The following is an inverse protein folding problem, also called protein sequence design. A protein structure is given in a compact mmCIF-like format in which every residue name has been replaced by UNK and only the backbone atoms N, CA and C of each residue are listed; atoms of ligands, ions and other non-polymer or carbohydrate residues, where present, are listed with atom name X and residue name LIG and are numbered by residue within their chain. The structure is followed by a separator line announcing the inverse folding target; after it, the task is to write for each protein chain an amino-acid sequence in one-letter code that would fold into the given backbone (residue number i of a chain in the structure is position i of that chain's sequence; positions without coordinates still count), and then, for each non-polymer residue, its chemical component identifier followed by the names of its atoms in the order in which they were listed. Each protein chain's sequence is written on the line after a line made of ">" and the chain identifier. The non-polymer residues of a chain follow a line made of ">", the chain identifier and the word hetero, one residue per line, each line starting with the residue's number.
data_IF_949402899708
#
_entry.id   IF_949402899708
#
_cell.length_a   1.000
_cell.length_b   1.000
_cell.length_c   1.000
_cell.angle_alpha   90.00
_cell.angle_beta   90.00
_cell.angle_gamma   90.00
#
_symmetry.space_group_name_H-M   'P 1'
#
loop_
_entity.id
_entity.type
_entity.pdbx_description
1 polymer ?
#
# COMPACT_ATOMS: atom_id res chain seq x y z
N UNK A 1 15.21 -1.64 -15.83
CA UNK A 1 13.99 -2.02 -16.15
C UNK A 1 14.07 -2.50 -17.82
N UNK A 2 13.62 -3.40 -18.22
CA UNK A 2 13.71 -3.72 -19.50
C UNK A 2 12.91 -2.96 -20.62
N UNK A 3 12.80 -1.62 -21.67
CA UNK A 3 12.22 -1.02 -21.75
C UNK A 3 10.42 -1.81 -22.24
N UNK A 4 9.77 -0.96 -22.07
CA UNK A 4 7.95 -0.94 -22.24
C UNK A 4 7.67 -0.95 -23.58
N UNK A 5 7.42 -2.10 -24.24
CA UNK A 5 7.20 -1.76 -25.47
C UNK A 5 5.80 -1.21 -25.33
N UNK A 6 5.00 -0.76 -25.64
CA UNK A 6 3.57 -0.44 -25.80
C UNK A 6 3.33 -1.20 -27.01
N UNK A 7 1.78 -2.04 -26.95
CA UNK A 7 0.71 -2.65 -27.93
C UNK A 7 -0.40 -1.99 -27.88
N UNK A 8 -0.80 -1.26 -29.18
CA UNK A 8 -1.72 -0.56 -29.21
C UNK A 8 -2.70 -1.82 -29.35
N UNK A 9 -3.97 -1.86 -28.64
CA UNK A 9 -5.58 -2.27 -28.65
C UNK A 9 -6.24 -1.59 -29.09
N UNK A 10 -7.40 -1.71 -29.86
CA UNK A 10 -8.96 -1.11 -30.13
C UNK A 10 -9.52 -1.40 -29.11
N UNK A 11 -10.60 -1.11 -28.33
CA UNK A 11 -11.60 -0.88 -27.64
C UNK A 11 -12.51 -0.10 -27.73
N UNK A 12 -13.88 -0.47 -27.49
CA UNK A 12 -14.88 0.25 -27.98
C UNK A 12 -15.56 0.68 -26.40
N UNK A 13 -16.01 1.73 -26.33
CA UNK A 13 -16.09 2.51 -24.47
C UNK A 13 -17.63 3.19 -25.07
N UNK A 14 -18.31 2.86 -24.37
CA UNK A 14 -19.63 3.61 -24.25
C UNK A 14 -19.69 5.45 -24.59
N UNK A 15 -20.33 6.28 -25.06
CA UNK A 15 -20.31 7.25 -25.75
C UNK A 15 -20.28 8.33 -24.55
N UNK A 16 -21.00 8.01 -23.64
CA UNK A 16 -21.03 8.77 -21.97
C UNK A 16 -20.08 8.73 -21.67
N UNK A 17 -19.57 7.53 -21.29
CA UNK A 17 -17.98 7.25 -20.52
C UNK A 17 -16.70 7.91 -21.36
N UNK A 18 -16.32 8.19 -22.47
CA UNK A 18 -15.87 9.00 -23.58
C UNK A 18 -15.69 10.46 -22.96
N UNK A 19 -16.91 10.71 -23.39
CA UNK A 19 -17.76 12.35 -22.94
C UNK A 19 -16.79 12.85 -21.39
N UNK A 20 -16.98 12.16 -20.71
CA UNK A 20 -16.69 12.32 -19.60
C UNK A 20 -15.38 12.01 -19.39
N UNK A 21 -14.39 11.21 -19.81
CA UNK A 21 -13.52 11.19 -19.91
C UNK A 21 -12.86 12.03 -20.39
N UNK A 22 -13.19 12.47 -21.48
CA UNK A 22 -12.65 13.94 -22.15
C UNK A 22 -13.00 15.21 -21.61
N UNK A 23 -13.76 15.27 -20.42
CA UNK A 23 -13.89 16.63 -19.67
C UNK A 23 -13.09 16.71 -18.85
N UNK A 24 -12.82 14.97 -18.02
CA UNK A 24 -12.01 15.31 -17.10
C UNK A 24 -10.60 15.57 -17.20
N UNK A 25 -10.17 14.53 -18.36
CA UNK A 25 -8.94 15.04 -18.97
C UNK A 25 -8.34 16.47 -19.37
N UNK A 26 -8.88 16.71 -19.60
CA UNK A 26 -9.51 18.54 -20.42
C UNK A 26 -8.91 19.53 -18.42
N UNK A 27 -10.38 19.13 -17.71
CA UNK A 27 -9.59 19.43 -16.68
C UNK A 27 -8.63 19.56 -15.64
N UNK A 28 -8.03 18.19 -15.64
CA UNK A 28 -6.78 17.66 -15.12
C UNK A 28 -5.76 17.96 -15.97
N UNK A 29 -5.68 18.35 -17.17
CA UNK A 29 -4.44 18.84 -18.12
C UNK A 29 -3.86 17.18 -18.61
N UNK A 30 -4.60 16.33 -18.59
CA UNK A 30 -4.23 15.08 -19.04
C UNK A 30 -4.96 14.44 -20.17
N UNK A 31 -4.73 13.47 -20.77
CA UNK A 31 -5.10 12.66 -22.00
C UNK A 31 -5.56 11.68 -22.02
N UNK A 32 -7.08 11.38 -22.49
CA UNK A 32 -7.78 10.19 -22.39
C UNK A 32 -7.16 9.12 -22.04
N UNK A 33 -5.91 9.08 -22.93
CA UNK A 33 -4.97 7.68 -23.01
C UNK A 33 -4.47 7.33 -21.70
N UNK A 34 -3.95 8.58 -21.27
CA UNK A 34 -3.11 7.82 -19.98
C UNK A 34 -4.25 8.20 -18.71
N UNK A 35 -5.64 8.21 -18.81
CA UNK A 35 -6.45 7.81 -17.52
C UNK A 35 -6.82 6.81 -17.77
N UNK A 36 -7.25 5.47 -19.33
CA UNK A 36 -7.32 5.07 -19.73
C UNK A 36 -6.21 3.96 -19.48
N UNK A 37 -4.63 4.04 -19.40
CA UNK A 37 -3.54 3.57 -19.14
C UNK A 37 -4.01 3.24 -17.50
N UNK A 38 -3.85 4.55 -16.83
CA UNK A 38 -3.93 4.30 -15.48
C UNK A 38 -5.50 3.70 -14.87
N UNK A 39 -6.44 3.31 -15.13
CA UNK A 39 -7.38 2.48 -14.62
C UNK A 39 -7.29 0.93 -15.26
N UNK A 40 -6.79 0.80 -16.47
CA UNK A 40 -5.89 -0.46 -16.65
C UNK A 40 -4.87 -1.11 -15.89
N UNK A 41 -4.37 -0.51 -15.46
CA UNK A 41 -3.06 -0.46 -14.71
C UNK A 41 -3.42 -0.80 -13.50
N UNK A 42 -4.41 0.33 -12.75
CA UNK A 42 -4.94 -0.34 -11.74
C UNK A 42 -5.68 -1.68 -11.42
N UNK A 43 -6.64 -1.75 -12.52
CA UNK A 43 -7.37 -3.43 -12.80
C UNK A 43 -6.46 -4.49 -12.90
N UNK A 44 -5.16 -4.50 -13.42
CA UNK A 44 -4.13 -5.53 -13.61
C UNK A 44 -3.25 -5.63 -12.28
N UNK A 45 -3.50 -4.85 -11.50
CA UNK A 45 -2.11 -4.24 -10.59
C UNK A 45 -2.93 -4.97 -8.97
N UNK A 46 -4.05 -4.52 -9.13
CA UNK A 46 -5.22 -4.19 -7.76
C UNK A 46 -5.89 -4.91 -8.11
N UNK A 47 -7.10 -4.14 -8.66
CA UNK A 47 -8.45 -4.28 -8.49
C UNK A 47 -8.71 -6.35 -8.74
N UNK A 48 -8.29 -6.85 -10.04
CA UNK A 48 -8.63 -8.19 -9.84
C UNK A 48 -8.06 -8.90 -8.63
N UNK A 49 -7.34 -8.35 -7.85
CA UNK A 49 -6.76 -9.51 -6.52
C UNK A 49 -7.58 -8.83 -5.10
N UNK A 50 -7.87 -7.43 -5.24
CA UNK A 50 -8.46 -6.93 -4.14
C UNK A 50 -9.52 -7.40 -3.87
N UNK A 51 -10.79 -7.53 -5.04
CA UNK A 51 -12.02 -8.32 -4.72
C UNK A 51 -12.22 -9.92 -4.08
N UNK A 52 -11.12 -10.37 -4.35
CA UNK A 52 -11.00 -11.93 -3.41
C UNK A 52 -10.43 -11.57 -2.47
N UNK A 53 -10.20 -10.55 -1.61
CA UNK A 53 -10.00 -10.54 -0.36
C UNK A 53 -11.31 -9.49 0.11
N UNK A 54 -12.19 -9.06 -0.62
CA UNK A 54 -13.54 -8.57 0.27
C UNK A 54 -13.09 -7.16 0.45
N UNK A 55 -12.13 -6.53 0.08
CA UNK A 55 -12.29 -5.27 0.06
C UNK A 55 -12.88 -4.43 0.16
N UNK A 56 -13.74 -3.61 1.00
CA UNK A 56 -14.53 -2.51 0.92
C UNK A 56 -13.89 -0.64 1.12
N UNK A 57 -14.91 -0.22 0.21
CA UNK A 57 -14.14 1.12 0.15
C UNK A 57 -15.21 1.71 1.00
N UNK A 58 -14.35 2.32 1.63
CA UNK A 58 -15.07 3.49 2.92
C UNK A 58 -14.25 4.40 3.01
N UNK A 59 -14.75 5.46 3.26
CA UNK A 59 -14.53 6.96 4.09
C UNK A 59 -13.37 6.82 4.90
N UNK A 60 -11.84 7.41 4.50
CA UNK A 60 -11.16 7.23 5.28
C UNK A 60 -11.11 8.25 6.68
N UNK A 61 -12.06 9.36 6.94
CA UNK A 61 -12.85 9.85 7.81
C UNK A 61 -13.57 9.09 9.28
N UNK A 62 -14.28 7.56 8.41
CA UNK A 62 -14.45 7.27 9.20
C UNK A 62 -13.71 5.38 9.58
N UNK A 63 -12.75 5.73 8.63
CA UNK A 63 -11.75 4.55 9.16
C UNK A 63 -10.71 5.18 10.46
N UNK A 64 -10.20 6.64 10.60
CA UNK A 64 -10.07 7.03 11.50
C UNK A 64 -10.98 7.36 12.76
N UNK A 65 -12.38 7.83 12.39
CA UNK A 65 -12.65 7.69 13.90
C UNK A 65 -13.15 6.60 14.54
N UNK A 66 -13.19 5.40 13.63
CA UNK A 66 -13.06 4.08 14.31
C UNK A 66 -12.23 3.83 14.83
N UNK A 67 -10.81 4.08 14.19
CA UNK A 67 -10.06 3.87 15.05
C UNK A 67 -9.70 4.88 16.21
N UNK A 68 -10.11 5.93 16.14
CA UNK A 68 -10.36 6.70 17.48
C UNK A 68 -11.05 6.02 18.89
N UNK A 69 -11.46 4.97 18.37
CA UNK A 69 -12.90 4.33 19.39
C UNK A 69 -11.22 3.26 20.38
N UNK A 70 -10.27 2.75 19.72
CA UNK A 70 -9.10 1.99 20.09
C UNK A 70 -8.44 2.61 21.26
N UNK A 71 -7.99 1.71 22.16
CA UNK A 71 -6.96 2.13 22.98
C UNK A 71 -5.51 1.81 21.96
N UNK A 72 -4.54 2.40 23.02
CA UNK A 72 -3.35 2.02 21.97
C UNK A 72 -3.04 0.80 22.53
N UNK A 73 -2.98 -0.57 23.41
CA UNK A 73 -2.79 -1.66 23.23
C UNK A 73 -3.89 -2.25 22.70
N UNK A 74 -5.45 -2.09 22.27
CA UNK A 74 -5.93 -2.31 21.38
C UNK A 74 -5.46 -1.92 19.94
N UNK A 75 -5.40 -0.99 19.34
CA UNK A 75 -4.55 -0.50 18.47
C UNK A 75 -3.42 -1.74 17.78
N UNK A 76 -2.60 -1.59 18.81
CA UNK A 76 -1.25 -2.32 18.85
C UNK A 76 -1.83 -3.82 18.74
N UNK A 77 -2.91 -4.65 18.85
CA UNK A 77 -2.93 -6.02 18.86
C UNK A 77 -3.83 -6.11 17.61
N UNK A 78 -4.24 -5.34 16.97
CA UNK A 78 -4.99 -5.33 15.57
C UNK A 78 -4.44 -4.94 14.81
N UNK A 79 -2.76 -4.55 15.23
CA UNK A 79 -1.79 -4.60 13.81
C UNK A 79 -0.78 -5.59 14.34
N UNK A 80 -0.71 -6.66 15.14
CA UNK A 80 0.06 -7.44 15.28
C UNK A 80 -0.44 -8.72 15.15
N UNK A 81 -2.03 -8.63 14.85
CA UNK A 81 -2.45 -9.67 13.89
C UNK A 81 -2.90 -9.28 12.17
N UNK A 82 -2.98 -8.29 12.04
CA UNK A 82 -2.96 -7.78 10.66
C UNK A 82 -1.63 -8.52 10.24
N UNK A 83 -0.54 -8.25 10.64
CA UNK A 83 1.11 -8.34 10.20
C UNK A 83 1.34 -9.66 10.40
N UNK A 84 0.65 -10.44 11.24
CA UNK A 84 1.10 -12.21 11.32
C UNK A 84 -0.55 -13.12 10.27
N UNK A 85 -1.36 -12.25 10.21
CA UNK A 85 -2.71 -12.96 8.98
C UNK A 85 -2.92 -12.99 8.19
N UNK A 86 -3.23 -11.12 7.65
CA UNK A 86 -3.57 -10.34 6.59
C UNK A 86 -2.22 -10.19 5.30
N UNK A 87 -1.45 -9.51 6.59
CA UNK A 87 0.06 -9.06 5.58
C UNK A 87 0.28 -10.74 4.56
N UNK A 88 1.14 -11.61 5.26
CA UNK A 88 1.08 -12.67 4.76
C UNK A 88 0.41 -13.42 3.66
N UNK A 89 -1.06 -13.59 4.18
CA UNK A 89 -1.75 -14.07 2.57
C UNK A 89 -1.37 -12.94 1.67
N UNK A 90 -1.97 -11.44 1.74
CA UNK A 90 -1.81 -10.50 0.51
C UNK A 90 -0.46 -10.49 0.09
N UNK A 91 0.57 -11.30 0.59
CA UNK A 91 1.92 -11.05 -0.04
C UNK A 91 1.71 -12.44 -0.70
N UNK A 92 1.73 -13.32 -0.25
CA UNK A 92 1.50 -14.93 -0.92
C UNK A 92 0.42 -14.85 -2.62
N UNK A 93 -0.47 -14.01 -2.13
CA UNK A 93 -1.62 -14.06 -3.37
C UNK A 93 -0.57 -13.42 -4.64
N UNK A 94 -0.53 -12.35 -4.14
CA UNK A 94 0.28 -11.01 -5.05
C UNK A 94 1.64 -11.34 -5.91
N UNK A 95 2.50 -12.06 -4.92
CA UNK A 95 4.23 -12.12 -5.17
C UNK A 95 4.34 -13.62 -4.99
N UNK A 96 3.13 -14.69 -4.74
CA UNK A 96 3.46 -16.23 -4.90
C UNK A 96 4.06 -17.01 -3.34
N UNK A 97 5.53 -15.56 -3.23
CA UNK A 97 6.09 -15.68 -1.55
C UNK A 97 6.16 -14.97 -0.83
N UNK A 98 6.50 -15.35 0.39
CA UNK A 98 6.64 -14.35 1.68
C UNK A 98 8.04 -13.87 1.57
N UNK A 99 8.76 -13.00 0.78
CA UNK A 99 10.21 -12.43 1.16
C UNK A 99 10.20 -11.01 1.05
N UNK A 100 11.85 -11.07 1.66
CA UNK A 100 12.04 -9.01 2.25
C UNK A 100 11.86 -8.41 0.97
N UNK A 101 12.06 -8.70 -0.23
CA UNK A 101 11.74 -7.96 -1.42
C UNK A 101 10.01 -7.54 -1.77
N UNK A 102 9.70 -8.61 -1.66
CA UNK A 102 7.76 -8.66 -1.40
C UNK A 102 7.26 -7.47 -0.49
N UNK A 103 7.79 -7.65 0.69
CA UNK A 103 7.36 -6.93 2.16
C UNK A 103 7.91 -5.71 2.08
N UNK A 104 8.94 -5.11 1.80
CA UNK A 104 9.59 -4.16 1.68
C UNK A 104 9.27 -3.18 0.33
N UNK A 105 9.32 -3.88 -0.70
CA UNK A 105 9.51 -2.58 -2.18
C UNK A 105 8.25 -3.14 -2.59
N UNK A 106 7.74 -4.85 -2.71
CA UNK A 106 6.35 -5.16 -3.60
C UNK A 106 5.39 -4.34 -3.13
N UNK A 107 5.00 -4.73 -1.93
CA UNK A 107 3.22 -5.09 -0.87
C UNK A 107 2.99 -3.40 -0.70
N UNK A 108 4.33 -2.46 -0.06
CA UNK A 108 4.20 -1.44 0.45
C UNK A 108 3.93 -0.23 -0.86
N UNK A 109 4.84 -0.41 -1.71
CA UNK A 109 4.44 0.40 -3.34
C UNK A 109 3.32 0.17 -3.44
N UNK A 110 2.63 -1.54 -3.61
CA UNK A 110 1.60 -1.16 -4.06
C UNK A 110 0.43 -0.80 -3.11
N UNK A 111 0.63 -1.15 -2.48
CA UNK A 111 -0.34 -0.21 -1.09
C UNK A 111 -0.39 1.38 -0.81
N UNK A 112 0.40 2.20 -1.01
CA UNK A 112 0.56 3.01 -1.22
C UNK A 112 -0.02 3.50 -2.52
N UNK A 113 0.52 3.24 -3.69
CA UNK A 113 0.02 3.17 -4.93
C UNK A 113 -1.71 3.54 -5.23
N UNK A 114 -2.30 2.13 -4.35
CA UNK A 114 -3.70 1.97 -4.89
C UNK A 114 -4.81 2.24 -3.42
N UNK A 115 -4.04 1.65 -2.27
CA UNK A 115 -4.74 1.09 -1.33
C UNK A 115 -5.02 2.36 -0.51
N UNK A 116 -4.23 3.43 -0.79
CA UNK A 116 -4.17 4.69 -0.12
C UNK A 116 -3.83 4.98 1.70
N UNK A 117 -3.31 3.82 1.94
CA UNK A 117 -3.25 3.73 3.69
C UNK A 117 -1.91 4.29 4.21
N UNK A 118 -0.92 4.39 2.87
CA UNK A 118 0.20 5.68 3.47
C UNK A 118 0.96 5.60 2.22
N UNK A 119 1.56 7.12 2.52
CA UNK A 119 2.55 6.99 1.24
C UNK A 119 3.38 6.52 1.70
N UNK A 120 4.64 6.23 0.71
CA UNK A 120 5.57 5.05 1.04
C UNK A 120 6.97 6.05 0.40
N UNK A 121 8.31 5.66 1.32
CA UNK A 121 9.72 5.52 0.70
C UNK A 121 10.49 4.86 1.80
N UNK A 122 11.50 4.19 0.84
CA UNK A 122 12.67 3.38 1.40
C UNK A 122 14.13 3.70 0.22
N UNK A 123 14.83 3.76 1.91
CA UNK A 123 16.12 4.10 1.38
C UNK A 123 17.05 2.85 2.13
N UNK A 124 18.12 2.73 1.22
CA UNK A 124 19.24 1.69 1.42
C UNK A 124 20.83 2.77 1.30
N UNK A 125 21.35 2.64 2.46
CA UNK A 125 22.54 3.20 2.66
C UNK A 125 23.82 2.10 3.81
N UNK A 126 24.74 1.83 2.70
CA UNK A 126 25.65 1.14 3.94
C UNK A 126 24.57 -0.42 4.32
N UNK A 127 24.07 -1.22 3.81
CA UNK A 127 23.04 -1.91 4.05
C UNK A 127 22.16 -2.18 5.14
N UNK A 128 21.95 -0.89 5.92
CA UNK A 128 20.83 -0.37 6.47
C UNK A 128 19.57 -0.07 5.57
N UNK A 129 18.47 -0.80 5.70
CA UNK A 129 17.75 0.02 5.14
C UNK A 129 16.68 0.75 6.20
N UNK A 130 16.07 1.90 5.73
CA UNK A 130 14.73 2.59 6.38
C UNK A 130 13.82 2.75 5.46
N UNK A 131 12.35 2.70 5.82
CA UNK A 131 11.05 2.66 5.31
C UNK A 131 10.32 3.60 6.09
N UNK A 132 9.94 4.24 5.23
CA UNK A 132 8.69 5.56 6.26
C UNK A 132 6.88 5.15 5.57
N UNK A 133 6.78 5.14 6.68
CA UNK A 133 5.03 4.75 6.42
C UNK A 133 4.45 6.10 6.58
N UNK A 134 4.12 7.43 5.94
CA UNK A 134 3.67 8.41 6.20
C UNK A 134 1.74 8.25 6.00
N UNK A 135 1.22 7.94 7.28
CA UNK A 135 -0.25 7.87 7.03
C UNK A 135 -1.13 8.93 7.31
N UNK A 136 -0.46 10.06 7.84
CA UNK A 136 -1.20 11.19 8.33
C UNK A 136 -2.92 10.91 9.38
N UNK A 137 -2.95 10.19 9.83
CA UNK A 137 -3.80 9.44 10.70
C UNK A 137 -4.13 9.44 12.52
N UNK A 138 -3.50 9.86 12.70
CA UNK A 138 -3.10 10.07 14.22
C UNK A 138 -2.47 9.06 14.72
N UNK A 139 -2.18 8.94 16.23
CA UNK A 139 -1.39 8.41 17.17
C UNK A 139 -1.43 6.73 16.84
N UNK A 140 -2.50 6.19 17.26
CA UNK A 140 -3.32 5.28 17.64
C UNK A 140 -2.73 4.26 15.78
N UNK A 141 -2.80 5.06 14.86
CA UNK A 141 -2.08 3.81 13.54
C UNK A 141 -1.04 4.01 13.68
N UNK A 142 -0.24 5.02 14.31
CA UNK A 142 1.15 4.79 14.63
C UNK A 142 1.93 3.83 15.39
N UNK A 143 0.88 3.53 16.46
CA UNK A 143 0.87 2.37 16.96
C UNK A 143 0.18 1.02 16.30
N UNK A 144 -0.89 0.81 15.49
CA UNK A 144 -1.23 -0.15 14.67
C UNK A 144 -0.06 -0.28 13.81
N UNK A 145 0.58 0.56 13.05
CA UNK A 145 1.95 0.25 11.66
C UNK A 145 2.82 -0.51 12.65
N UNK A 146 3.42 0.26 13.86
CA UNK A 146 4.26 -0.14 14.63
C UNK A 146 4.11 -1.57 15.54
N UNK A 147 2.98 -2.36 15.88
CA UNK A 147 2.69 -3.88 15.95
C UNK A 147 2.64 -4.56 14.69
N UNK A 148 2.15 -4.30 13.14
CA UNK A 148 2.13 -4.77 12.22
C UNK A 148 3.44 -5.14 12.02
N UNK A 149 4.64 -3.88 11.75
CA UNK A 149 5.96 -4.29 11.29
C UNK A 149 6.67 -5.13 11.65
N UNK A 150 6.30 -5.04 13.43
CA UNK A 150 7.15 -5.94 14.66
C UNK A 150 6.93 -7.11 14.20
N UNK A 151 5.96 -7.65 13.36
CA UNK A 151 5.17 -8.79 13.58
C UNK A 151 5.17 -9.88 12.00
N UNK A 152 4.88 -8.72 11.43
CA UNK A 152 5.20 -8.90 9.73
C UNK A 152 6.48 -8.99 9.61
N UNK A 153 7.47 -8.68 9.73
CA UNK A 153 8.95 -9.00 9.90
C UNK A 153 9.88 -9.44 10.60
N UNK A 154 9.23 -10.19 11.89
CA UNK A 154 9.64 -10.78 12.90
C UNK A 154 10.79 -12.33 12.44
N UNK A 155 10.08 -13.01 11.39
CA UNK A 155 10.93 -14.17 10.71
C UNK A 155 11.71 -14.19 9.31
N UNK A 156 11.40 -12.67 8.97
CA UNK A 156 12.28 -12.65 8.15
C UNK A 156 13.15 -11.58 8.17
N UNK A 157 13.87 -10.87 9.26
CA UNK A 157 14.75 -9.83 9.76
C UNK A 157 15.89 -11.04 10.84
N UNK A 158 17.25 -11.37 10.43
CA UNK A 158 17.73 -11.81 11.56
C UNK A 158 18.39 -10.33 12.50
N UNK A 159 18.13 -9.19 12.59
CA UNK A 159 18.66 -8.19 12.90
C UNK A 159 17.01 -7.53 13.75
N UNK A 160 17.35 -6.83 14.66
CA UNK A 160 16.35 -5.79 15.32
C UNK A 160 16.07 -5.13 14.43
N UNK A 161 14.40 -4.92 14.48
CA UNK A 161 13.83 -4.32 13.99
C UNK A 161 13.57 -2.62 14.76
N UNK A 162 14.21 -1.66 14.48
CA UNK A 162 14.20 -0.29 15.10
C UNK A 162 12.93 0.88 14.77
N UNK A 163 12.25 0.70 15.72
CA UNK A 163 10.86 1.46 15.05
C UNK A 163 11.00 2.73 15.58
N UNK A 164 10.76 4.15 15.21
CA UNK A 164 10.58 5.76 15.07
C UNK A 164 8.64 5.41 15.09
N UNK A 165 8.47 6.64 15.75
CA UNK A 165 6.54 6.81 15.56
C UNK A 165 6.22 8.63 15.98
N UNK A 166 5.97 8.77 15.30
CA UNK A 166 4.99 10.52 15.60
C UNK A 166 3.63 10.05 14.92
N UNK A 167 2.27 10.91 15.55
CA UNK A 167 1.25 10.93 15.33
C UNK A 167 1.42 10.22 13.67
N UNK A 168 1.53 10.70 12.76
CA UNK A 168 1.55 10.81 11.51
C UNK A 168 2.42 10.15 10.32
N UNK A 169 3.55 9.72 11.09
CA UNK A 169 4.30 8.75 10.57
C UNK A 169 5.36 7.32 11.22
N UNK A 170 5.24 6.53 10.39
CA UNK A 170 6.17 5.45 11.35
C UNK A 170 7.39 5.37 10.22
N UNK A 171 8.48 5.38 11.10
CA UNK A 171 10.00 4.89 9.97
C UNK A 171 10.33 3.74 10.91
N UNK A 172 10.63 2.94 10.47
CA UNK A 172 11.38 1.77 10.36
C UNK A 172 12.93 1.71 10.09
N UNK A 173 13.83 0.51 10.95
CA UNK A 173 15.31 0.44 10.40
C UNK A 173 15.75 -0.62 10.97
N UNK A 174 16.43 -1.30 9.60
CA UNK A 174 16.75 -3.04 10.01
C UNK A 174 18.00 -3.08 8.93
N UNK A 175 18.81 -4.14 9.57
CA UNK A 175 19.86 -4.64 8.38
C UNK A 175 19.33 -5.84 7.51
N UNK A 176 20.01 -5.88 6.35
CA UNK A 176 19.74 -7.14 5.65
C UNK A 176 21.05 -8.29 6.07
N UNK A 177 21.29 -9.21 6.18
CA UNK A 177 22.47 -10.45 6.36
C UNK A 177 22.76 -10.89 5.16
#
# INVERSE_FOLDING_TARGET
>A
MPPSSSVTRTIRIERDVDDFLRKFGDREGVSVNLLVNKAIRRLVEWDIYAEKFGLVALPSSLIERMMDRLTDEEAGELGRWVGRNLIPEFITFWFKEVNLQAMVIGYPRLQSRYGRAFEYEEHVEAGKWTIILKHSAGAKWSVYYEGLLKTAFQNLLQTDLQIEKTDNQVVARFTIK
#
